data_IF_940070356247
#
_entry.id   IF_940070356247
#
_cell.length_a   1.000
_cell.length_b   1.000
_cell.length_c   1.000
_cell.angle_alpha   90.00
_cell.angle_beta   90.00
_cell.angle_gamma   90.00
#
_symmetry.space_group_name_H-M   'P 1'
#
loop_
_entity.id
_entity.type
_entity.pdbx_description
1 polymer ?
#
# COMPACT_ATOMS: atom_id res chain seq x y z
N UNK A 1 21.33 13.38 9.04
CA UNK A 1 20.89 13.66 7.98
C UNK A 1 19.73 13.80 7.33
N UNK A 2 19.40 15.18 6.80
CA UNK A 2 18.04 15.61 6.95
C UNK A 2 17.73 14.84 4.97
N UNK A 3 16.82 15.10 4.82
CA UNK A 3 16.39 14.04 3.62
C UNK A 3 16.85 15.07 2.42
N UNK A 4 17.76 14.36 1.93
CA UNK A 4 18.41 14.87 0.62
C UNK A 4 17.70 15.72 -0.63
N UNK A 5 17.71 16.73 -0.82
CA UNK A 5 16.42 17.71 -0.84
C UNK A 5 15.68 17.65 -2.22
N UNK A 6 14.29 17.38 -1.50
CA UNK A 6 13.14 17.89 -2.44
C UNK A 6 13.27 18.52 -2.51
N UNK A 7 12.84 19.14 -3.77
CA UNK A 7 12.62 20.71 -4.31
C UNK A 7 11.44 21.03 -4.11
N UNK A 8 11.19 22.28 -3.13
CA UNK A 8 10.53 23.28 -2.38
C UNK A 8 10.61 24.50 -3.07
N UNK A 9 9.29 25.00 -3.49
CA UNK A 9 9.20 26.52 -3.79
C UNK A 9 9.02 27.30 -2.43
N UNK A 10 9.54 28.51 -2.40
CA UNK A 10 9.51 29.58 -2.33
C UNK A 10 8.10 29.53 -0.83
N UNK A 11 8.32 29.73 0.45
CA UNK A 11 6.54 29.17 1.39
C UNK A 11 5.86 30.24 1.11
N UNK A 12 6.05 31.33 -0.02
CA UNK A 12 4.45 32.53 0.38
C UNK A 12 3.87 31.61 -1.61
N UNK A 13 4.91 30.65 -2.38
CA UNK A 13 4.32 30.13 -3.32
C UNK A 13 3.93 28.93 -2.87
N UNK A 14 1.84 28.72 -3.24
CA UNK A 14 1.13 27.58 -3.42
C UNK A 14 1.67 26.57 -4.99
N UNK A 15 1.69 25.60 -4.37
CA UNK A 15 1.84 24.38 -5.57
C UNK A 15 1.49 23.42 -4.88
N UNK A 16 0.23 23.37 -5.65
CA UNK A 16 -0.54 21.55 -5.25
C UNK A 16 0.58 20.50 -4.99
N UNK A 17 0.09 19.42 -4.36
CA UNK A 17 1.08 18.20 -4.20
C UNK A 17 1.57 17.37 -5.20
N UNK A 18 0.11 17.47 -5.85
CA UNK A 18 0.44 16.33 -7.44
C UNK A 18 1.99 16.71 -8.53
N UNK A 19 1.41 18.22 -8.82
CA UNK A 19 2.50 18.67 -9.33
C UNK A 19 3.30 19.11 -8.40
N UNK A 20 4.17 19.07 -7.42
CA UNK A 20 5.34 19.27 -7.03
C UNK A 20 5.90 17.69 -6.81
N UNK A 21 5.16 16.55 -6.32
CA UNK A 21 5.32 15.55 -6.77
C UNK A 21 5.80 15.18 -8.38
N UNK A 22 5.30 15.51 -9.07
CA UNK A 22 5.38 15.28 -10.63
C UNK A 22 6.77 16.08 -10.91
N UNK A 23 7.13 17.13 -10.56
CA UNK A 23 8.12 17.90 -10.56
C UNK A 23 9.29 17.52 -9.92
N UNK A 24 9.56 16.88 -8.52
CA UNK A 24 10.52 15.98 -8.17
C UNK A 24 10.71 15.09 -9.15
N UNK A 25 9.90 13.93 -9.77
CA UNK A 25 9.86 13.45 -10.32
C UNK A 25 10.81 13.44 -11.38
N UNK A 26 10.44 14.48 -12.13
CA UNK A 26 10.95 14.94 -13.66
C UNK A 26 12.80 15.52 -13.11
N UNK A 27 12.79 16.02 -12.10
CA UNK A 27 14.28 16.52 -11.52
C UNK A 27 15.01 15.03 -11.82
N UNK A 28 14.92 14.63 -10.63
CA UNK A 28 14.82 13.15 -10.28
C UNK A 28 15.46 11.77 -11.54
N UNK A 29 14.49 12.07 -12.60
CA UNK A 29 14.63 11.57 -13.82
C UNK A 29 15.76 12.33 -15.03
N UNK A 30 16.02 13.68 -14.74
CA UNK A 30 16.59 14.50 -15.16
C UNK A 30 16.31 14.92 -16.66
N UNK A 31 14.41 14.88 -16.16
CA UNK A 31 13.87 15.67 -17.70
C UNK A 31 14.26 17.59 -17.22
N UNK A 32 14.32 17.65 -16.34
CA UNK A 32 14.51 19.73 -16.14
C UNK A 32 15.65 19.32 -15.03
N UNK A 33 16.45 20.57 -14.56
CA UNK A 33 17.61 20.70 -14.32
C UNK A 33 16.90 21.44 -12.69
N UNK A 34 17.24 21.05 -11.32
CA UNK A 34 16.62 21.34 -10.20
C UNK A 34 17.19 22.44 -10.18
N UNK A 35 18.71 23.30 -10.39
CA UNK A 35 18.97 24.41 -10.21
C UNK A 35 18.27 25.41 -10.94
N UNK A 36 17.36 25.15 -12.26
CA UNK A 36 16.68 26.01 -12.67
C UNK A 36 15.13 26.28 -12.26
N UNK A 37 14.58 25.57 -11.46
CA UNK A 37 13.67 25.81 -10.83
C UNK A 37 13.37 27.11 -9.79
N UNK A 38 13.48 27.92 -10.02
CA UNK A 38 12.93 29.56 -9.64
C UNK A 38 11.68 29.91 -9.36
N UNK A 39 11.56 30.65 -8.98
CA UNK A 39 10.38 31.26 -7.98
C UNK A 39 9.56 31.84 -9.23
N UNK A 40 10.34 31.76 -10.29
CA UNK A 40 9.41 32.45 -11.78
C UNK A 40 8.69 30.88 -11.83
N UNK A 41 9.49 29.80 -12.26
CA UNK A 41 9.12 28.87 -12.40
C UNK A 41 7.91 28.18 -11.83
N UNK A 42 7.83 28.31 -10.20
CA UNK A 42 7.02 27.82 -9.32
C UNK A 42 5.84 28.95 -9.60
N UNK A 43 5.52 30.27 -9.93
CA UNK A 43 4.59 30.86 -10.55
C UNK A 43 4.01 30.60 -11.23
N UNK A 44 4.10 29.75 -12.31
CA UNK A 44 4.00 29.37 -13.36
C UNK A 44 3.04 27.67 -13.51
N UNK A 45 3.54 27.11 -12.10
CA UNK A 45 2.63 26.01 -11.65
C UNK A 45 1.58 26.13 -10.89
N UNK A 46 1.94 27.81 -10.22
CA UNK A 46 0.47 27.55 -9.47
C UNK A 46 -0.73 28.09 -10.27
N UNK A 47 -1.79 27.45 -9.55
CA UNK A 47 -2.90 27.27 -9.54
C UNK A 47 -3.56 28.53 -9.64
N UNK A 48 -3.56 29.41 -8.58
CA UNK A 48 -3.54 31.08 -8.39
C UNK A 48 -3.45 31.84 -9.57
N UNK A 49 -2.37 31.14 -10.53
CA UNK A 49 -1.99 32.40 -11.26
C UNK A 49 -2.45 31.45 -12.93
N UNK A 50 -1.98 30.35 -12.96
CA UNK A 50 -3.02 29.60 -14.47
C UNK A 50 -3.40 28.38 -14.04
N UNK A 51 -4.28 28.22 -15.37
CA UNK A 51 -5.47 26.96 -15.03
C UNK A 51 -4.76 26.00 -15.08
N UNK A 52 -5.42 25.05 -14.24
CA UNK A 52 -4.34 24.24 -13.64
C UNK A 52 -4.76 22.68 -14.55
N UNK A 53 -5.60 22.52 -15.92
CA UNK A 53 -5.48 21.98 -16.79
C UNK A 53 -4.08 22.38 -18.16
N UNK A 54 -3.90 23.89 -17.67
CA UNK A 54 -2.77 24.03 -18.83
C UNK A 54 -1.34 23.47 -17.97
N UNK A 55 -1.69 23.52 -16.85
CA UNK A 55 -0.28 23.23 -15.63
C UNK A 55 -0.33 21.56 -16.16
N UNK A 56 -1.14 20.56 -15.73
CA UNK A 56 -1.09 19.65 -15.61
C UNK A 56 -0.75 19.05 -17.29
N UNK A 57 -1.19 19.56 -17.98
CA UNK A 57 -0.83 19.01 -19.30
C UNK A 57 0.23 19.56 -19.97
N UNK A 58 1.15 20.71 -19.62
CA UNK A 58 2.14 21.02 -19.78
C UNK A 58 3.55 20.08 -19.24
N UNK A 59 3.01 20.34 -18.00
CA UNK A 59 4.19 19.06 -16.84
C UNK A 59 4.18 18.01 -17.44
N UNK A 60 2.87 17.13 -17.88
CA UNK A 60 3.14 15.67 -18.75
C UNK A 60 3.80 15.75 -19.81
N UNK A 61 3.60 16.55 -20.92
CA UNK A 61 3.86 16.88 -21.82
C UNK A 61 5.55 17.24 -22.07
N UNK A 62 6.11 17.88 -21.15
CA UNK A 62 7.67 18.13 -20.63
C UNK A 62 8.21 16.96 -20.14
N UNK A 63 7.32 16.16 -19.08
CA UNK A 63 7.99 14.67 -18.62
C UNK A 63 8.19 13.40 -19.69
N UNK A 64 7.66 13.98 -20.80
CA UNK A 64 7.79 12.53 -21.96
C UNK A 64 8.81 13.16 -22.84
N UNK A 65 9.80 13.78 -22.53
CA UNK A 65 11.03 14.72 -22.72
C UNK A 65 12.30 13.72 -23.04
N UNK A 66 12.87 13.21 -24.21
CA UNK A 66 14.17 12.64 -24.47
C UNK A 66 15.16 13.23 -23.61
N UNK A 67 15.34 14.30 -24.12
CA UNK A 67 16.69 15.43 -23.18
C UNK A 67 16.27 16.76 -22.17
N UNK A 68 16.83 16.41 -21.34
CA UNK A 68 16.93 17.21 -20.24
C UNK A 68 16.43 19.01 -20.71
N UNK A 69 15.10 19.16 -20.37
CA UNK A 69 14.85 21.45 -20.60
C UNK A 69 15.74 22.04 -19.47
N UNK A 70 16.43 22.45 -20.39
CA UNK A 70 17.39 23.88 -19.57
C UNK A 70 16.58 25.04 -19.22
N UNK A 71 15.73 25.12 -19.85
CA UNK A 71 15.31 26.08 -20.07
C UNK A 71 13.58 26.00 -19.66
N UNK A 72 12.88 25.46 -18.45
CA UNK A 72 11.57 25.28 -18.20
C UNK A 72 10.49 26.18 -18.32
N UNK A 73 10.88 27.40 -17.59
CA UNK A 73 10.26 28.62 -17.59
C UNK A 73 9.57 29.44 -18.95
N UNK A 74 10.60 29.49 -20.15
CA UNK A 74 10.61 29.95 -21.59
C UNK A 74 9.39 28.80 -22.05
N UNK A 75 10.03 27.58 -22.33
CA UNK A 75 9.48 26.66 -23.24
C UNK A 75 7.38 26.71 -22.28
N UNK A 76 7.43 26.52 -20.81
CA UNK A 76 6.16 26.08 -20.39
C UNK A 76 5.89 27.80 -20.73
N UNK A 77 5.86 29.41 -20.53
CA UNK A 77 5.13 30.19 -21.18
C UNK A 77 4.82 30.23 -22.49
N UNK A 78 5.66 29.54 -23.89
CA UNK A 78 5.67 29.76 -24.92
C UNK A 78 4.21 28.23 -25.38
N UNK A 79 4.06 27.58 -24.67
CA UNK A 79 2.98 26.44 -24.71
C UNK A 79 1.85 27.07 -23.78
N UNK A 80 1.73 27.54 -22.68
CA UNK A 80 0.63 28.61 -22.41
C UNK A 80 0.21 28.96 -23.65
N UNK A 81 1.30 29.95 -24.04
CA UNK A 81 0.55 30.64 -25.30
C UNK A 81 -0.20 30.44 -26.39
N UNK A 82 -0.21 29.02 -26.60
CA UNK A 82 -0.23 28.05 -27.39
C UNK A 82 -1.53 27.47 -26.96
N UNK A 83 -1.90 27.46 -26.01
CA UNK A 83 -3.33 26.82 -25.24
C UNK A 83 -4.22 27.83 -25.52
N UNK A 84 -3.90 29.43 -25.13
CA UNK A 84 -5.04 30.20 -25.38
C UNK A 84 -4.94 30.95 -26.77
N UNK A 85 -3.93 30.45 -27.80
CA UNK A 85 -4.53 30.50 -29.09
C UNK A 85 -5.25 29.14 -30.04
N UNK A 86 -4.86 28.18 -29.26
CA UNK A 86 -5.93 27.15 -29.53
C UNK A 86 -7.77 27.15 -28.89
N UNK A 87 -8.85 26.71 -30.26
CA UNK A 87 -10.08 26.71 -30.22
C UNK A 87 -10.05 25.67 -29.08
N UNK A 88 -9.05 24.54 -28.64
CA UNK A 88 -9.90 23.33 -28.31
C UNK A 88 -8.50 23.61 -27.00
N UNK A 89 -9.04 23.74 -25.59
CA UNK A 89 -7.91 23.83 -24.70
C UNK A 89 -7.61 22.48 -23.95
N UNK A 90 -6.73 22.10 -23.69
CA UNK A 90 -6.47 20.69 -23.24
C UNK A 90 -6.59 20.39 -21.95
N UNK A 91 -7.38 18.87 -22.52
CA UNK A 91 -7.79 18.55 -20.90
C UNK A 91 -7.72 17.67 -20.51
N UNK A 92 -7.53 17.22 -19.24
CA UNK A 92 -6.79 16.43 -18.27
C UNK A 92 -7.69 14.96 -18.74
N UNK A 93 -6.13 13.75 -19.39
CA UNK A 93 -6.52 12.87 -19.51
C UNK A 93 -7.42 11.77 -18.03
N UNK A 94 -8.59 11.90 -17.93
CA UNK A 94 -9.24 10.92 -16.73
C UNK A 94 -9.45 9.52 -17.45
N UNK A 95 -8.14 8.96 -17.21
CA UNK A 95 -8.60 7.53 -17.29
C UNK A 95 -9.17 6.99 -16.13
N UNK A 96 -10.36 6.14 -16.18
CA UNK A 96 -10.78 5.60 -15.65
C UNK A 96 -10.62 4.15 -15.01
N UNK A 97 -9.55 3.63 -14.15
CA UNK A 97 -9.37 2.29 -13.64
C UNK A 97 -10.57 1.37 -13.99
N UNK A 98 -10.06 0.05 -14.08
CA UNK A 98 -11.29 -0.56 -13.47
C UNK A 98 -11.30 -0.96 -11.49
N UNK A 99 -13.17 -1.39 -11.80
CA UNK A 99 -13.31 -1.54 -10.79
C UNK A 99 -12.25 -2.06 -9.45
N UNK A 100 -12.13 -1.98 -8.16
CA UNK A 100 -10.91 -1.96 -7.01
C UNK A 100 -9.41 -1.73 -7.67
N UNK A 101 -9.33 -1.50 -8.39
CA UNK A 101 -8.19 -0.34 -8.75
C UNK A 101 -7.81 0.53 -8.01
N UNK A 102 -6.75 1.73 -7.56
CA UNK A 102 -6.51 2.93 -7.25
C UNK A 102 -4.95 2.85 -7.84
N UNK A 103 -4.79 4.36 -7.85
CA UNK A 103 -3.45 4.99 -8.20
C UNK A 103 -3.10 5.61 -6.76
N UNK A 104 -2.03 4.90 -6.30
CA UNK A 104 -1.02 5.39 -5.27
C UNK A 104 0.25 6.00 -6.12
N UNK A 105 0.70 7.05 -5.02
CA UNK A 105 2.16 7.92 -4.80
C UNK A 105 3.07 6.84 -3.92
N UNK A 106 4.38 6.08 -4.46
CA UNK A 106 4.98 6.03 -3.85
C UNK A 106 6.26 6.84 -3.61
N UNK A 107 6.68 6.92 -2.44
CA UNK A 107 8.48 7.46 -2.31
C UNK A 107 9.19 6.65 -1.70
N UNK A 108 10.52 6.48 -2.53
CA UNK A 108 11.45 5.34 -2.01
C UNK A 108 12.16 6.14 -1.48
N UNK A 109 12.76 5.63 -0.60
CA UNK A 109 13.75 6.03 0.14
C UNK A 109 15.11 5.16 0.75
N UNK A 110 16.69 6.13 -0.18
CA UNK A 110 17.55 5.11 -0.05
C UNK A 110 18.38 5.63 0.99
N UNK A 111 19.85 5.18 1.33
CA UNK A 111 20.51 5.48 2.18
C UNK A 111 21.25 7.03 2.26
N UNK A 112 21.17 7.28 0.74
CA UNK A 112 21.50 8.77 0.75
C UNK A 112 20.39 9.56 -0.18
N UNK A 113 19.21 8.76 -0.62
CA UNK A 113 18.35 9.71 -1.74
C UNK A 113 16.73 9.81 -0.97
N UNK A 114 15.61 10.35 -2.07
CA UNK A 114 14.39 10.26 -1.76
C UNK A 114 14.15 10.09 -2.88
N UNK A 115 13.48 9.35 -3.29
CA UNK A 115 12.88 8.80 -5.03
C UNK A 115 10.99 8.91 -5.06
N UNK A 116 10.80 10.00 -5.70
CA UNK A 116 9.14 9.97 -6.03
C UNK A 116 9.04 9.16 -7.59
N UNK A 117 8.14 8.65 -7.17
CA UNK A 117 7.40 7.12 -8.39
C UNK A 117 5.95 7.18 -8.40
N UNK A 118 5.52 6.60 -9.45
CA UNK A 118 4.11 6.61 -9.94
C UNK A 118 3.39 8.09 -10.05
N UNK A 119 1.88 8.35 -10.32
CA UNK A 119 1.05 7.13 -9.30
C UNK A 119 1.06 5.98 -10.25
N UNK A 120 1.17 4.81 -9.26
CA UNK A 120 0.99 3.01 -9.60
C UNK A 120 -0.29 2.56 -9.58
N UNK A 121 -0.93 1.93 -10.72
CA UNK A 121 -1.51 1.29 -10.19
C UNK A 121 -1.61 0.08 -9.03
N UNK A 122 -2.31 0.12 -7.98
CA UNK A 122 -2.54 -1.38 -7.00
C UNK A 122 -3.66 -1.62 -7.43
N UNK A 123 -4.00 -2.73 -6.49
CA UNK A 123 -5.14 -3.14 -5.79
C UNK A 123 -5.15 -2.82 -4.72
N UNK A 124 -6.80 -2.01 -4.62
CA UNK A 124 -7.30 -1.57 -3.55
C UNK A 124 -7.50 -2.31 -2.50
N UNK A 125 -7.64 -1.66 -0.99
CA UNK A 125 -7.78 -2.86 0.12
C UNK A 125 -9.08 -1.81 0.65
N UNK A 126 -9.19 -2.45 1.89
CA UNK A 126 -10.95 -1.71 2.47
C UNK A 126 -10.38 -0.36 3.21
N UNK A 127 -9.44 0.19 3.47
CA UNK A 127 -9.43 1.26 4.14
C UNK A 127 -9.32 2.30 2.85
N UNK A 128 -8.44 2.02 1.74
CA UNK A 128 -8.70 2.97 1.00
C UNK A 128 -9.59 3.12 -0.26
N UNK A 129 -10.63 1.88 0.04
CA UNK A 129 -12.05 2.11 -0.58
C UNK A 129 -13.11 3.27 0.29
N UNK A 130 -12.92 2.62 1.48
CA UNK A 130 -13.80 3.32 2.60
C UNK A 130 -13.53 5.18 2.79
N UNK A 131 -11.87 5.45 2.55
CA UNK A 131 -11.72 6.60 2.61
C UNK A 131 -11.13 7.22 0.95
N UNK A 132 -12.00 6.70 -0.29
CA UNK A 132 -11.98 7.23 -1.32
C UNK A 132 -11.36 8.85 -1.51
N UNK A 133 -12.13 9.47 -1.17
CA UNK A 133 -12.45 10.72 -1.10
C UNK A 133 -10.76 11.46 -0.79
N UNK A 134 -10.02 10.67 0.31
CA UNK A 134 -8.72 10.93 0.81
C UNK A 134 -7.91 10.19 -0.02
N UNK A 135 -7.81 9.61 -1.24
CA UNK A 135 -6.92 9.24 -1.81
C UNK A 135 -5.31 9.98 -2.09
N UNK A 136 -5.61 11.54 -2.43
CA UNK A 136 -4.67 11.98 -2.34
C UNK A 136 -3.72 12.10 -1.19
N UNK A 137 -3.92 11.54 0.03
CA UNK A 137 -3.38 11.88 1.19
C UNK A 137 -2.70 10.66 1.64
N UNK A 138 -3.21 9.55 0.91
CA UNK A 138 -2.07 8.24 1.00
C UNK A 138 -0.97 8.39 0.63
N UNK A 139 -0.02 7.95 1.18
CA UNK A 139 1.21 8.05 0.18
C UNK A 139 2.21 6.29 0.47
N UNK A 140 2.71 5.89 -0.38
CA UNK A 140 3.25 4.57 0.17
C UNK A 140 4.68 4.86 0.14
N UNK A 141 4.97 4.33 1.34
CA UNK A 141 6.93 4.65 1.49
C UNK A 141 7.29 3.17 1.31
N UNK A 142 9.05 3.03 1.06
CA UNK A 142 9.62 1.98 0.77
C UNK A 142 11.16 2.20 1.16
N UNK A 143 11.66 1.54 1.58
CA UNK A 143 12.59 1.63 1.79
C UNK A 143 13.77 0.53 1.15
N UNK A 144 14.55 0.98 0.17
CA UNK A 144 15.60 0.33 -0.75
C UNK A 144 16.85 0.61 -0.32
N UNK A 145 17.97 -0.23 -0.54
CA UNK A 145 19.18 -0.12 -1.13
C UNK A 145 19.58 1.04 -2.38
N UNK A 146 20.76 1.44 -2.87
CA UNK A 146 21.25 2.07 -3.87
C UNK A 146 20.73 1.39 -5.14
N UNK A 147 20.66 -0.33 -4.90
CA UNK A 147 20.97 -0.76 -6.43
C UNK A 147 19.21 -1.37 -6.13
N UNK A 148 18.07 -0.17 -5.74
CA UNK A 148 16.89 -0.75 -5.53
C UNK A 148 16.58 -2.27 -4.85
N UNK A 149 17.20 -2.76 -4.57
CA UNK A 149 17.00 -3.71 -3.49
C UNK A 149 16.43 -3.93 -2.28
N UNK A 150 16.46 -4.85 -1.51
CA UNK A 150 15.43 -4.54 0.34
C UNK A 150 16.83 -4.84 0.80
N UNK A 151 16.93 -3.97 1.88
CA UNK A 151 17.74 -3.77 2.94
C UNK A 151 17.69 -4.84 3.82
N UNK A 152 18.53 -5.50 4.24
CA UNK A 152 18.80 -6.52 5.07
C UNK A 152 18.86 -6.17 6.26
N UNK A 153 18.31 -7.35 7.20
CA UNK A 153 18.28 -6.77 9.19
C UNK A 153 20.22 -6.73 9.19
N UNK A 154 21.17 -7.02 8.61
CA UNK A 154 22.45 -6.51 9.26
C UNK A 154 22.78 -5.54 8.60
N UNK A 155 22.20 -4.50 8.17
CA UNK A 155 22.70 -3.22 7.42
C UNK A 155 22.17 -2.36 8.35
N UNK A 156 21.21 -2.41 9.09
CA UNK A 156 20.51 -1.76 10.15
C UNK A 156 21.36 -2.28 11.34
N UNK A 157 21.17 -3.55 11.90
CA UNK A 157 22.16 -3.62 13.34
C UNK A 157 22.73 -5.10 12.80
N UNK A 158 23.99 -4.38 13.08
CA UNK A 158 25.46 -5.40 12.81
C UNK A 158 25.67 -6.07 14.04
N UNK A 159 26.00 -7.72 13.64
CA UNK A 159 26.46 -8.51 14.47
C UNK A 159 27.45 -8.63 15.51
N UNK A 160 27.85 -7.97 15.16
CA UNK A 160 29.11 -7.31 16.13
C UNK A 160 29.20 -6.27 17.04
N UNK A 161 27.79 -5.50 17.46
CA UNK A 161 28.17 -4.07 17.93
C UNK A 161 28.33 -4.92 19.53
N UNK A 162 29.25 -4.02 19.80
CA UNK A 162 29.59 -4.89 21.47
C UNK A 162 29.02 -3.96 22.63
N UNK A 163 28.46 -2.61 22.31
CA UNK A 163 27.71 -1.84 23.53
C UNK A 163 26.01 -1.31 22.68
N UNK A 164 25.46 -0.69 23.48
CA UNK A 164 23.60 -0.49 23.19
C UNK A 164 23.60 0.06 22.62
N UNK A 165 24.34 1.43 22.03
CA UNK A 165 24.53 2.50 21.39
C UNK A 165 25.36 2.14 20.23
N UNK A 166 26.27 1.18 19.89
CA UNK A 166 26.87 1.04 18.74
C UNK A 166 25.86 -0.41 17.56
N UNK A 167 24.65 -0.79 18.41
CA UNK A 167 23.57 -1.45 17.41
C UNK A 167 23.13 -0.72 16.34
N UNK A 168 23.20 0.28 16.07
CA UNK A 168 22.42 1.02 15.27
C UNK A 168 23.13 1.71 14.55
N UNK A 169 22.98 1.06 13.27
CA UNK A 169 23.43 2.04 11.80
C UNK A 169 22.78 3.56 11.28
N UNK A 170 23.42 4.42 10.98
CA UNK A 170 23.25 5.56 10.62
C UNK A 170 21.89 5.41 9.66
N UNK A 171 21.54 4.32 9.10
CA UNK A 171 20.94 4.25 8.41
C UNK A 171 19.58 3.74 9.10
N UNK A 172 19.74 2.93 10.10
CA UNK A 172 18.38 2.88 11.03
C UNK A 172 17.98 3.77 11.48
N UNK A 173 19.25 4.76 11.86
CA UNK A 173 18.65 6.34 12.25
C UNK A 173 18.13 6.69 11.50
N UNK A 174 18.06 7.08 9.52
CA UNK A 174 17.60 7.52 9.24
C UNK A 174 16.00 7.09 8.55
N UNK A 175 15.81 5.76 8.94
CA UNK A 175 14.70 4.94 8.70
C UNK A 175 13.84 5.64 9.89
N UNK A 176 14.09 5.23 11.01
CA UNK A 176 13.38 5.31 12.23
C UNK A 176 13.01 6.69 12.12
N UNK A 177 14.00 7.90 11.81
CA UNK A 177 13.82 9.42 11.44
C UNK A 177 12.32 9.53 10.63
N UNK A 178 12.60 8.97 9.79
CA UNK A 178 11.63 9.57 8.48
C UNK A 178 9.98 8.58 9.27
N UNK A 179 9.90 7.53 9.84
CA UNK A 179 9.24 6.56 10.19
C UNK A 179 8.10 7.61 11.63
N UNK A 180 9.33 8.37 12.58
CA UNK A 180 8.75 8.90 13.52
C UNK A 180 8.37 10.46 12.98
N UNK A 181 8.92 10.58 12.15
CA UNK A 181 8.76 12.82 11.97
C UNK A 181 8.00 12.69 10.63
N UNK A 182 7.65 11.40 9.35
CA UNK A 182 6.98 11.81 8.90
C UNK A 182 7.97 12.60 7.41
N UNK A 183 7.41 12.67 6.48
CA UNK A 183 8.22 13.25 5.34
C UNK A 183 6.90 14.42 4.85
N UNK A 184 7.22 15.78 4.52
CA UNK A 184 6.73 16.81 3.86
C UNK A 184 6.47 16.80 2.75
N UNK A 185 5.32 17.09 2.04
CA UNK A 185 6.00 16.85 0.06
C UNK A 185 4.78 18.27 0.00
N UNK A 186 5.67 19.74 0.13
CA UNK A 186 4.53 20.91 -0.01
C UNK A 186 4.21 20.74 1.28
N UNK A 187 2.69 21.32 0.92
CA UNK A 187 2.05 21.82 2.19
C UNK A 187 1.64 20.37 2.78
N UNK A 188 1.65 18.87 2.49
CA UNK A 188 1.36 17.98 2.83
C UNK A 188 1.98 17.15 4.01
N UNK A 189 1.65 17.09 4.91
CA UNK A 189 3.12 16.15 6.09
C UNK A 189 2.37 15.17 6.33
N UNK A 190 3.31 13.92 5.26
CA UNK A 190 2.72 12.46 5.67
C UNK A 190 3.59 11.85 6.80
N UNK A 191 2.27 11.27 7.63
CA UNK A 191 2.87 10.65 9.19
C UNK A 191 2.44 9.28 9.13
N UNK A 192 3.24 8.18 9.84
CA UNK A 192 3.09 6.67 9.54
C UNK A 192 1.63 6.55 9.88
N UNK A 193 0.96 5.67 9.19
CA UNK A 193 -0.09 4.95 9.48
C UNK A 193 -0.07 3.63 9.89
N UNK A 194 0.16 2.73 9.16
CA UNK A 194 0.44 1.46 9.17
C UNK A 194 1.02 0.50 8.71
N UNK A 195 1.41 -0.83 8.27
CA UNK A 195 1.85 -2.01 7.20
C UNK A 195 1.09 -2.83 7.29
N UNK A 196 0.76 -3.25 6.22
CA UNK A 196 0.29 -5.12 5.79
C UNK A 196 1.62 -5.76 5.78
N UNK A 197 1.35 -7.17 6.25
CA UNK A 197 2.41 -8.62 6.30
C UNK A 197 2.98 -8.21 5.15
N UNK A 198 2.81 -8.28 3.80
CA UNK A 198 2.80 -8.03 2.81
C UNK A 198 3.94 -6.61 2.64
N UNK A 199 3.58 -5.80 2.63
CA UNK A 199 4.37 -4.28 2.76
C UNK A 199 5.25 -4.61 3.62
N UNK A 200 5.34 -5.10 5.09
CA UNK A 200 6.42 -5.06 5.81
C UNK A 200 8.09 -6.26 5.07
N UNK A 201 7.14 -7.28 4.37
CA UNK A 201 8.96 -8.32 4.07
C UNK A 201 9.09 -7.21 2.62
N UNK A 202 8.56 -6.13 2.10
CA UNK A 202 8.96 -5.30 0.93
C UNK A 202 9.58 -4.66 1.83
N UNK A 203 9.59 -4.14 2.91
CA UNK A 203 10.21 -2.91 3.75
C UNK A 203 9.66 -1.44 3.32
N UNK A 204 8.04 -1.37 3.51
CA UNK A 204 7.46 -0.51 2.90
C UNK A 204 5.95 -0.28 3.90
N UNK A 205 5.33 0.74 3.63
CA UNK A 205 4.63 1.45 4.82
C UNK A 205 3.50 2.39 4.46
N UNK A 206 2.18 2.61 4.72
CA UNK A 206 1.62 3.38 4.58
C UNK A 206 2.02 4.18 5.48
N UNK A 207 1.74 5.82 4.82
CA UNK A 207 1.84 7.15 5.59
C UNK A 207 0.34 8.10 4.89
N UNK A 208 0.16 8.84 5.67
CA UNK A 208 -1.06 9.43 5.55
C UNK A 208 -0.59 11.64 5.44
N UNK A 209 -1.36 12.21 5.16
CA UNK A 209 -1.25 13.76 5.60
C UNK A 209 -2.41 13.76 6.11
N UNK A 210 -2.35 14.19 7.26
CA UNK A 210 -3.54 14.25 8.14
C UNK A 210 -4.24 15.82 7.91
N UNK A 211 -5.55 15.53 7.28
CA UNK A 211 -6.29 16.89 6.83
C UNK A 211 -7.22 17.70 8.17
N UNK A 212 -8.19 18.67 7.65
CA UNK A 212 -9.12 18.95 8.68
C UNK A 212 -10.16 17.93 9.28
N UNK A 213 -10.45 17.18 7.63
CA UNK A 213 -11.70 16.34 8.22
C UNK A 213 -11.63 14.73 8.65
N UNK A 214 -10.25 14.47 8.38
CA UNK A 214 -9.63 13.28 8.59
C UNK A 214 -8.30 13.11 9.04
N UNK A 215 -8.02 12.46 9.62
CA UNK A 215 -6.28 12.37 10.50
C UNK A 215 -6.08 10.88 10.66
N UNK A 216 -4.85 10.51 10.67
CA UNK A 216 -4.26 9.76 10.66
C UNK A 216 -4.86 8.60 11.89
N UNK A 217 -5.16 9.09 13.05
CA UNK A 217 -5.72 8.67 14.25
C UNK A 217 -7.44 8.24 13.90
N UNK A 218 -7.95 8.93 13.25
CA UNK A 218 -9.77 8.51 13.11
C UNK A 218 -9.51 7.29 11.79
N UNK A 219 -8.46 7.37 10.82
CA UNK A 219 -8.04 5.58 10.08
C UNK A 219 -7.87 5.18 11.48
N UNK A 220 -7.38 4.83 12.14
CA UNK A 220 -6.88 3.72 12.96
C UNK A 220 -7.74 3.33 14.29
N UNK A 221 -8.32 4.71 14.36
CA UNK A 221 -9.52 4.17 15.27
C UNK A 221 -10.96 3.66 14.55
N UNK A 222 -10.65 4.01 13.14
CA UNK A 222 -12.19 3.17 12.38
C UNK A 222 -11.37 1.52 12.12
N UNK A 223 -10.72 1.18 12.41
CA UNK A 223 -9.80 0.12 11.69
C UNK A 223 -10.59 -0.93 12.77
N UNK A 224 -10.69 -0.99 14.17
CA UNK A 224 -11.43 -1.37 15.03
C UNK A 224 -10.71 -0.84 16.61
N UNK A 225 -11.23 -1.60 17.29
CA UNK A 225 -10.71 -1.81 18.30
C UNK A 225 -9.32 -2.78 19.08
N UNK A 226 -8.56 -2.22 19.25
CA UNK A 226 -6.96 -3.06 19.24
C UNK A 226 -6.98 -3.01 20.86
N UNK A 227 -7.31 -2.20 21.76
CA UNK A 227 -7.16 -1.62 23.37
C UNK A 227 -6.51 -2.80 23.73
N UNK A 228 -7.45 -4.37 23.62
CA UNK A 228 -7.12 -5.70 24.15
C UNK A 228 -5.71 -6.04 23.75
N UNK A 229 -4.74 -5.48 23.17
CA UNK A 229 -3.72 -5.93 22.42
C UNK A 229 -2.57 -5.29 23.19
N UNK A 230 -1.86 -5.67 23.97
CA UNK A 230 -0.81 -5.52 24.34
C UNK A 230 0.44 -5.38 24.00
N UNK A 231 0.87 -6.58 23.12
CA UNK A 231 1.95 -6.94 22.56
C UNK A 231 2.02 -5.69 21.26
N UNK A 232 2.96 -4.99 21.28
CA UNK A 232 3.47 -4.47 20.23
C UNK A 232 3.29 -5.00 18.77
N UNK A 233 4.21 -5.64 18.86
CA UNK A 233 4.09 -6.47 16.96
C UNK A 233 2.76 -6.93 16.65
N UNK A 234 2.21 -7.94 17.67
CA UNK A 234 0.92 -7.97 17.25
C UNK A 234 0.04 -7.42 17.36
N UNK A 235 0.07 -5.59 17.75
CA UNK A 235 -0.65 -5.29 17.27
C UNK A 235 -0.79 -4.53 16.23
N UNK A 236 0.64 -4.08 15.53
CA UNK A 236 1.26 -3.33 14.31
C UNK A 236 1.15 -4.71 13.50
N UNK A 237 0.79 -6.08 13.50
CA UNK A 237 0.27 -6.77 12.92
C UNK A 237 -0.90 -7.01 12.41
N UNK A 238 -2.30 -6.17 13.19
CA UNK A 238 -3.63 -6.33 13.35
C UNK A 238 -4.12 -4.79 12.93
N UNK A 239 -3.18 -4.48 13.56
CA UNK A 239 -3.49 -2.67 12.61
C UNK A 239 -3.63 -2.89 11.09
N UNK A 240 -2.23 -3.39 10.47
CA UNK A 240 -2.09 -4.10 9.38
C UNK A 240 -2.95 -4.26 8.14
N UNK A 241 -3.86 -5.19 8.80
CA UNK A 241 -4.66 -6.09 8.44
C UNK A 241 -5.59 -5.18 7.13
N UNK A 242 -6.76 -4.58 7.80
CA UNK A 242 -7.08 -3.65 6.82
C UNK A 242 -6.63 -3.15 5.91
N UNK A 243 -4.93 -3.27 5.63
CA UNK A 243 -4.29 -2.57 4.15
C UNK A 243 -4.17 -3.80 3.14
N UNK A 244 -4.28 -5.06 3.45
CA UNK A 244 -4.22 -6.22 2.50
C UNK A 244 -5.12 -5.57 1.21
N UNK A 245 -4.63 -6.30 0.16
CA UNK A 245 -5.04 -5.79 -0.72
C UNK A 245 -5.94 -6.70 -1.30
N UNK A 246 -7.48 -6.48 -1.58
CA UNK A 246 -8.58 -7.39 -1.73
C UNK A 246 -9.86 -6.90 -2.24
N UNK A 247 -10.55 -7.95 -2.28
CA UNK A 247 -12.10 -7.66 -3.03
C UNK A 247 -13.10 -7.45 -2.40
N UNK A 248 -13.45 -6.17 -1.77
CA UNK A 248 -14.88 -6.33 -1.09
C UNK A 248 -16.18 -6.75 -2.48
N UNK A 249 -16.78 -7.71 -1.31
CA UNK A 249 -17.48 -8.81 -1.48
C UNK A 249 -19.14 -8.05 -1.49
N UNK A 250 -20.02 -8.33 -0.31
CA UNK A 250 -20.84 -8.83 0.38
C UNK A 250 -21.28 -8.02 1.48
N UNK A 251 -22.06 -7.14 2.08
CA UNK A 251 -21.74 -7.36 3.63
C UNK A 251 -23.26 -7.99 4.08
N UNK A 252 -22.27 -8.54 5.38
CA UNK A 252 -22.98 -9.66 6.56
C UNK A 252 -23.27 -9.53 7.85
N UNK A 253 -24.68 -9.05 7.95
CA UNK A 253 -24.63 -8.72 9.38
C UNK A 253 -24.50 -9.47 10.57
N UNK A 254 -24.68 -8.93 11.71
CA UNK A 254 -24.39 -10.12 12.83
C UNK A 254 -24.97 -11.42 12.91
N UNK A 255 -26.44 -10.83 12.96
CA UNK A 255 -27.52 -12.14 12.95
C UNK A 255 -27.28 -13.26 11.83
N UNK A 256 -26.34 -13.05 10.65
CA UNK A 256 -26.65 -13.51 9.74
C UNK A 256 -24.64 -14.66 10.01
N UNK A 257 -24.30 -14.06 11.14
CA UNK A 257 -23.43 -14.73 11.26
C UNK A 257 -23.70 -15.90 12.01
N UNK A 258 -23.25 -17.00 12.44
CA UNK A 258 -22.71 -18.35 13.57
C UNK A 258 -21.75 -17.88 14.01
N UNK A 259 -21.60 -18.20 15.65
CA UNK A 259 -20.40 -18.43 15.87
C UNK A 259 -20.19 -20.16 17.00
N UNK A 260 -19.33 -20.38 15.91
CA UNK A 260 -19.43 -21.89 16.09
C UNK A 260 -17.71 -22.29 17.28
N UNK A 261 -17.50 -23.23 18.09
CA UNK A 261 -16.90 -23.52 18.71
C UNK A 261 -15.88 -24.64 18.07
N UNK A 262 -14.59 -23.99 18.22
CA UNK A 262 -13.27 -24.53 17.84
C UNK A 262 -13.06 -25.88 18.24
N UNK A 263 -12.44 -26.57 17.01
CA UNK A 263 -12.56 -28.13 17.07
C UNK A 263 -11.40 -28.81 18.32
N UNK A 264 -11.32 -29.89 18.72
CA UNK A 264 -10.24 -30.15 19.82
C UNK A 264 -10.45 -31.33 20.12
N UNK A 265 -9.58 -32.25 20.21
CA UNK A 265 -9.48 -34.09 20.40
C UNK A 265 -8.78 -34.00 21.71
N UNK A 266 -9.64 -33.50 22.59
CA UNK A 266 -9.44 -34.12 23.78
C UNK A 266 -8.04 -33.42 24.86
N UNK A 267 -7.29 -32.82 23.76
CA UNK A 267 -5.65 -31.81 23.65
C UNK A 267 -6.49 -30.55 24.03
N UNK A 268 -5.26 -29.61 23.83
CA UNK A 268 -5.00 -28.10 23.78
C UNK A 268 -4.96 -27.71 22.49
N UNK A 269 -4.65 -28.71 21.58
CA UNK A 269 -4.56 -28.31 20.50
C UNK A 269 -5.77 -28.00 19.65
N UNK A 270 -6.15 -26.48 19.20
CA UNK A 270 -7.38 -26.22 18.22
C UNK A 270 -7.01 -27.02 16.62
N UNK A 271 -7.82 -27.75 16.20
CA UNK A 271 -7.75 -28.25 14.59
C UNK A 271 -8.25 -27.13 14.20
N UNK A 272 -8.89 -26.84 14.55
CA UNK A 272 -9.80 -25.65 13.46
C UNK A 272 -9.17 -24.07 13.18
N UNK A 273 -8.23 -23.78 13.76
CA UNK A 273 -7.61 -22.40 14.07
C UNK A 273 -7.72 -22.20 12.82
N UNK A 274 -8.31 -20.45 12.53
CA UNK A 274 -8.40 -19.69 11.42
C UNK A 274 -9.20 -20.55 10.47
N UNK A 275 -9.72 -21.19 10.69
CA UNK A 275 -11.20 -22.11 9.70
C UNK A 275 -12.64 -21.83 10.01
N UNK A 276 -13.33 -21.36 9.48
CA UNK A 276 -14.80 -21.18 9.30
C UNK A 276 -15.69 -22.10 8.14
N UNK A 277 -16.99 -21.68 8.43
CA UNK A 277 -17.66 -22.37 6.99
C UNK A 277 -18.71 -20.94 6.64
N UNK A 278 -19.10 -21.14 5.22
CA UNK A 278 -19.69 -20.19 4.47
C UNK A 278 -20.58 -21.16 3.66
N UNK A 279 -21.87 -20.53 3.56
CA UNK A 279 -22.95 -21.39 2.97
C UNK A 279 -22.75 -21.93 1.53
N UNK A 280 -23.12 -22.42 0.78
CA UNK A 280 -23.71 -22.74 -0.62
C UNK A 280 -24.32 -21.57 -1.10
N UNK A 281 -25.25 -20.80 -1.39
CA UNK A 281 -26.01 -19.95 -1.49
C UNK A 281 -24.72 -18.55 -1.12
N UNK A 282 -24.54 -18.34 -0.03
CA UNK A 282 -23.74 -17.44 -0.34
C UNK A 282 -22.28 -17.23 -0.50
N UNK A 283 -21.74 -18.26 -1.34
CA UNK A 283 -20.31 -18.47 -1.29
C UNK A 283 -20.72 -18.44 -2.82
N UNK A 284 -21.75 -18.50 -3.84
CA UNK A 284 -22.03 -18.26 -5.04
C UNK A 284 -22.35 -16.57 -5.59
N UNK A 285 -22.92 -16.08 -4.33
CA UNK A 285 -23.04 -14.27 -4.19
C UNK A 285 -21.74 -13.96 -4.22
N UNK A 286 -20.66 -14.49 -3.32
CA UNK A 286 -19.53 -13.77 -3.53
C UNK A 286 -18.43 -14.15 -4.17
N UNK A 287 -18.99 -15.40 -4.94
CA UNK A 287 -17.63 -15.76 -5.87
C UNK A 287 -18.49 -14.80 -7.36
N UNK A 288 -19.69 -14.55 -7.28
CA UNK A 288 -19.85 -13.80 -8.32
C UNK A 288 -19.24 -12.30 -8.38
N UNK A 289 -19.22 -11.92 -7.07
CA UNK A 289 -18.47 -10.54 -6.84
C UNK A 289 -16.89 -10.41 -6.74
N UNK A 290 -16.59 -11.75 -6.86
CA UNK A 290 -15.30 -11.76 -7.22
C UNK A 290 -14.82 -11.97 -8.85
N UNK A 291 -16.11 -11.94 -9.65
CA UNK A 291 -15.88 -12.16 -10.88
C UNK A 291 -15.97 -13.61 -11.22
N UNK A 292 -16.11 -14.64 -10.74
CA UNK A 292 -16.13 -15.66 -10.74
C UNK A 292 -17.52 -16.11 -11.24
N UNK A 293 -17.66 -16.45 -12.76
CA UNK A 293 -19.57 -16.23 -13.26
C UNK A 293 -19.48 -17.61 -13.18
N UNK A 294 -18.49 -18.54 -13.53
CA UNK A 294 -18.78 -20.59 -14.07
C UNK A 294 -17.91 -21.03 -13.21
N UNK A 295 -17.80 -20.93 -11.90
CA UNK A 295 -16.74 -21.54 -10.90
C UNK A 295 -17.27 -20.83 -9.25
N UNK A 296 -17.58 -22.19 -8.56
CA UNK A 296 -17.93 -21.43 -7.22
C UNK A 296 -16.79 -21.85 -6.57
N UNK A 297 -15.51 -21.09 -5.73
CA UNK A 297 -14.72 -21.45 -5.19
C UNK A 297 -15.25 -22.89 -4.00
N UNK A 298 -14.58 -23.79 -3.45
CA UNK A 298 -14.86 -24.37 -2.16
C UNK A 298 -14.24 -24.02 -0.88
N UNK A 299 -13.56 -22.94 -1.19
CA UNK A 299 -12.72 -22.09 -0.68
C UNK A 299 -12.28 -20.38 -0.46
N UNK A 300 -12.26 -19.74 0.22
CA UNK A 300 -12.17 -18.18 0.47
C UNK A 300 -11.10 -17.97 1.70
N UNK A 301 -10.07 -17.57 1.20
CA UNK A 301 -9.53 -16.60 2.39
C UNK A 301 -9.96 -15.24 2.22
N UNK A 302 -10.95 -15.19 3.88
CA UNK A 302 -11.25 -13.81 3.88
C UNK A 302 -10.63 -12.75 5.31
N UNK A 303 -11.59 -11.40 4.93
CA UNK A 303 -10.94 -10.72 6.44
C UNK A 303 -12.39 -10.07 6.91
N UNK A 304 -13.22 -10.24 7.90
CA UNK A 304 -14.62 -9.98 7.87
C UNK A 304 -14.87 -9.31 9.25
N UNK A 305 -14.95 -7.95 9.30
CA UNK A 305 -14.74 -7.42 10.71
C UNK A 305 -13.03 -7.48 10.98
N UNK A 306 -13.13 -7.88 12.39
CA UNK A 306 -11.59 -8.19 13.34
C UNK A 306 -11.27 -9.66 13.38
N UNK A 307 -12.48 -10.63 12.51
CA UNK A 307 -11.97 -11.98 11.94
C UNK A 307 -11.00 -12.00 10.49
N UNK A 308 -9.51 -13.36 10.62
CA UNK A 308 -9.37 -13.21 9.96
C UNK A 308 -9.24 -15.07 9.61
N UNK A 309 -9.14 -15.36 8.23
CA UNK A 309 -9.01 -17.03 8.35
C UNK A 309 -9.43 -17.94 6.93
N UNK A 310 -9.72 -18.57 6.70
CA UNK A 310 -10.04 -19.68 5.84
C UNK A 310 -11.69 -19.74 5.74
N UNK A 311 -12.57 -19.59 5.32
CA UNK A 311 -14.14 -20.16 5.27
C UNK A 311 -14.22 -21.08 4.31
N UNK A 312 -14.46 -22.22 4.13
CA UNK A 312 -14.99 -23.63 3.54
C UNK A 312 -16.37 -23.64 3.28
N UNK A 313 -17.20 -24.41 2.12
CA UNK A 313 -18.09 -24.06 1.81
C UNK A 313 -18.91 -25.26 2.23
N UNK A 314 -19.91 -24.93 3.07
CA UNK A 314 -20.44 -26.37 3.62
C UNK A 314 -22.24 -25.83 2.98
N UNK A 315 -22.43 -27.15 2.12
CA UNK A 315 -23.38 -27.05 1.96
C UNK A 315 -25.00 -27.06 2.71
N UNK A 316 -24.55 -27.64 4.28
CA UNK A 316 -25.87 -27.65 4.71
C UNK A 316 -26.12 -26.63 5.85
N UNK A 317 -24.82 -25.45 5.85
CA UNK A 317 -25.44 -24.23 6.39
C UNK A 317 -26.60 -23.69 5.96
N UNK A 318 -27.35 -23.51 7.16
CA UNK A 318 -28.28 -21.70 6.33
C UNK A 318 -27.65 -20.67 6.80
N UNK A 319 -26.75 -20.43 8.10
CA UNK A 319 -25.96 -19.01 7.72
C UNK A 319 -25.31 -18.74 6.94
N UNK A 320 -25.05 -17.16 7.04
CA UNK A 320 -24.36 -16.90 5.47
C UNK A 320 -22.58 -17.24 6.17
N UNK A 321 -22.23 -17.14 7.42
CA UNK A 321 -21.13 -17.28 7.59
C UNK A 321 -21.18 -18.10 9.14
N UNK A 322 -20.34 -19.01 9.32
CA UNK A 322 -20.04 -19.92 10.73
C UNK A 322 -18.50 -19.60 11.14
N UNK A 323 -18.00 -18.82 12.15
CA UNK A 323 -16.93 -18.79 12.28
C UNK A 323 -16.54 -18.88 13.90
N UNK A 324 -15.09 -18.79 14.08
CA UNK A 324 -14.23 -19.36 15.18
C UNK A 324 -14.10 -18.31 16.19
N UNK A 325 -13.79 -18.56 17.49
CA UNK A 325 -13.12 -17.55 18.42
C UNK A 325 -11.81 -17.25 18.12
N UNK A 326 -11.06 -18.71 17.82
CA UNK A 326 -10.15 -18.77 17.18
C UNK A 326 -9.55 -17.63 16.10
N UNK A 327 -10.56 -17.28 15.23
CA UNK A 327 -10.64 -16.63 13.94
C UNK A 327 -10.52 -15.02 14.51
N UNK A 328 -10.98 -14.88 15.60
CA UNK A 328 -11.60 -13.17 16.34
C UNK A 328 -10.32 -12.61 16.68
N UNK A 329 -9.70 -11.80 15.95
CA UNK A 329 -8.33 -11.19 16.47
C UNK A 329 -8.30 -9.85 17.12
N UNK A 330 -9.14 -9.32 17.14
CA UNK A 330 -9.43 -7.92 17.43
C UNK A 330 -11.27 -7.80 17.18
N UNK A 331 -11.94 -6.72 17.94
CA UNK A 331 -13.11 -6.22 17.67
C UNK A 331 -13.20 -5.16 16.89
N UNK A 332 -14.16 -4.95 16.41
CA UNK A 332 -14.77 -4.05 15.12
C UNK A 332 -16.24 -4.04 14.69
N UNK A 333 -16.94 -2.73 14.15
CA UNK A 333 -18.14 -2.99 13.95
C UNK A 333 -18.26 -3.05 12.21
N UNK A 334 -17.15 -3.46 11.47
CA UNK A 334 -17.48 -3.58 9.96
C UNK A 334 -18.37 -4.96 9.95
N UNK A 335 -18.48 -5.00 9.25
CA UNK A 335 -20.22 -5.97 8.55
C UNK A 335 -19.64 -6.73 6.94
N UNK A 336 -18.55 -5.70 6.38
CA UNK A 336 -18.26 -5.87 4.87
C UNK A 336 -17.46 -6.97 5.02
N UNK A 337 -17.40 -7.93 3.82
CA UNK A 337 -16.43 -9.43 3.51
C UNK A 337 -15.64 -9.03 2.68
N UNK A 338 -14.45 -9.12 3.00
CA UNK A 338 -13.43 -9.06 2.02
C UNK A 338 -12.85 -10.08 1.42
N UNK A 339 -12.72 -10.38 0.34
CA UNK A 339 -12.01 -11.82 -0.21
C UNK A 339 -10.40 -11.22 -0.29
N UNK A 340 -9.64 -12.05 0.02
CA UNK A 340 -8.11 -12.23 0.11
C UNK A 340 -7.48 -12.63 -0.98
N UNK A 341 -7.87 -14.42 -1.26
CA UNK A 341 -7.92 -14.89 -2.49
C UNK A 341 -9.11 -16.34 -2.08
N UNK A 342 -8.74 -17.16 -3.03
CA UNK A 342 -9.99 -18.47 -3.31
C UNK A 342 -9.57 -19.68 -3.81
N UNK A 343 -9.83 -20.41 -3.93
CA UNK A 343 -9.31 -22.09 -4.25
C UNK A 343 -9.57 -22.10 -5.66
N UNK A 344 -7.90 -21.54 -6.00
CA UNK A 344 -7.42 -22.48 -7.61
C UNK A 344 -6.45 -23.49 -7.95
N UNK A 345 -6.44 -23.51 -9.18
CA UNK A 345 -5.19 -24.47 -9.78
C UNK A 345 -3.87 -23.86 -9.41
N UNK A 346 -2.72 -23.89 -8.47
CA UNK A 346 -1.83 -23.38 -9.01
C UNK A 346 -0.15 -24.14 -8.96
N UNK A 347 0.12 -23.76 -10.06
CA UNK A 347 1.77 -24.72 -9.90
C UNK A 347 2.74 -24.66 -8.96
N UNK A 348 3.54 -25.99 -8.32
CA UNK A 348 3.81 -25.65 -7.15
C UNK A 348 5.00 -26.27 -7.93
N UNK A 349 5.99 -25.89 -6.99
CA UNK A 349 7.54 -25.81 -7.37
C UNK A 349 8.33 -26.14 -6.35
N UNK A 350 9.34 -27.18 -6.20
CA UNK A 350 9.97 -27.36 -5.08
C UNK A 350 11.00 -26.60 -4.85
N UNK A 351 11.53 -25.75 -3.96
CA UNK A 351 12.55 -24.46 -3.24
C UNK A 351 13.44 -25.23 -2.65
N UNK A 352 14.62 -24.64 -2.90
CA UNK A 352 16.27 -24.50 -1.91
C UNK A 352 16.25 -25.19 -0.44
N UNK A 353 15.08 -24.60 -0.15
CA UNK A 353 14.58 -24.68 1.83
C UNK A 353 13.95 -26.38 1.60
N UNK A 354 12.57 -26.65 0.83
CA UNK A 354 12.29 -27.85 0.53
C UNK A 354 13.05 -29.21 0.15
N UNK A 355 14.06 -28.48 -0.72
CA UNK A 355 15.06 -30.02 -0.98
C UNK A 355 15.82 -30.11 -0.24
N UNK A 356 16.80 -29.01 0.45
CA UNK A 356 17.40 -29.48 1.66
C UNK A 356 16.60 -29.87 3.06
N UNK A 357 15.41 -29.81 3.10
CA UNK A 357 14.67 -30.99 4.43
C UNK A 357 14.73 -32.25 3.72
N UNK A 358 13.85 -32.65 2.34
CA UNK A 358 13.94 -33.54 1.76
C UNK A 358 15.14 -34.47 1.88
N UNK A 359 16.45 -33.79 1.54
CA UNK A 359 17.56 -34.81 1.46
C UNK A 359 17.95 -35.03 2.86
N UNK A 360 17.91 -33.99 4.17
CA UNK A 360 18.22 -34.78 5.28
C UNK A 360 17.57 -35.57 5.77
N UNK A 361 16.07 -36.14 5.29
CA UNK A 361 14.74 -36.77 5.64
C UNK A 361 15.46 -38.00 4.86
N UNK A 362 16.64 -38.38 3.70
CA UNK A 362 17.07 -39.41 2.85
C UNK A 362 16.72 -39.27 1.97
N UNK A 363 16.30 -38.41 1.01
CA UNK A 363 16.09 -38.31 -0.43
C UNK A 363 17.17 -38.33 -1.04
N UNK A 364 17.74 -38.91 -2.06
CA UNK A 364 19.27 -38.77 -2.75
C UNK A 364 19.23 -37.62 -3.51
N UNK A 365 19.98 -37.20 -3.39
CA UNK A 365 20.38 -35.55 -3.97
C UNK A 365 20.05 -35.48 -5.43
N UNK A 366 20.36 -36.26 -6.05
CA UNK A 366 20.48 -36.87 -7.52
C UNK A 366 19.37 -37.08 -7.99
N UNK A 367 18.15 -37.03 -7.52
CA UNK A 367 16.74 -36.54 -7.66
C UNK A 367 16.12 -35.34 -7.75
N UNK A 368 17.14 -34.04 -7.27
CA UNK A 368 16.48 -33.05 -7.70
C UNK A 368 17.47 -32.36 -8.31
N UNK A 369 18.89 -33.01 -8.61
CA UNK A 369 19.47 -32.44 -9.91
C UNK A 369 19.46 -32.96 -11.43
N UNK A 370 17.94 -33.41 -11.19
CA UNK A 370 17.04 -34.18 -12.80
C UNK A 370 16.22 -33.43 -13.25
N UNK A 371 16.83 -32.55 -14.30
CA UNK A 371 16.30 -31.56 -15.48
C UNK A 371 16.12 -30.40 -15.05
#
# INVERSE_FOLDING_TARGET
>A
MELVPIVEPHPLIQVPYKILFKINQMVQNGTISGPTLDDEFFRLVSPYLVPVDYIVHAIEKMSCFKKTCLDPVNWMSNQYLKYEQSDCPPKSPRISLDDGLVYVHRVQITPSKVYFCGPEVNVSNRVLRHFSDEMINFLRVSFVDEDWEKMRSTDLSPRSGSSNDARHTALYKRILSVLRNGIAIGNKKFEFLAFSSSQLRDNSAWMFASGIEVTASDIRKWMGDFRSIRNVAKYAARLGQSFSSSTETLSVGRHEVDIIDDVYNGTSYCFSDGIGKISADFARRVAAKCGLKRSIPSAFQIRYGGYKGVVAVDPTSSKKLSLRRSMSKYESANTKLDVLAYTKYQPCFLNRQLITLLSTLGIRDSIFEGK
#
